data_IF_425775185285
#
_entry.id   IF_425775185285
#
_cell.length_a   1.000
_cell.length_b   1.000
_cell.length_c   1.000
_cell.angle_alpha   90.00
_cell.angle_beta   90.00
_cell.angle_gamma   90.00
#
_symmetry.space_group_name_H-M   'P 1'
#
loop_
_entity.id
_entity.type
_entity.pdbx_description
1 polymer ?
#
# COMPACT_ATOMS: atom_id res chain seq x y z
N UNK A 1 -18.97 15.26 13.24
CA UNK A 1 -19.84 14.72 11.96
C UNK A 1 -18.47 14.01 11.39
N UNK A 2 -19.03 12.49 11.18
CA UNK A 2 -17.93 11.27 10.83
C UNK A 2 -17.67 11.82 9.45
N UNK A 3 -17.02 11.91 8.80
CA UNK A 3 -16.31 12.14 7.14
C UNK A 3 -16.81 10.49 7.17
N UNK A 4 -17.69 10.35 5.75
CA UNK A 4 -17.98 8.96 5.41
C UNK A 4 -16.74 8.66 4.41
N UNK A 5 -15.79 7.84 4.83
CA UNK A 5 -15.16 6.83 3.71
C UNK A 5 -15.45 7.06 2.24
N UNK A 6 -14.93 7.47 1.25
CA UNK A 6 -16.02 6.64 0.03
C UNK A 6 -14.85 5.53 -0.05
N UNK A 7 -15.56 4.42 -0.33
CA UNK A 7 -15.58 3.12 -0.48
C UNK A 7 -14.95 2.59 -1.38
N UNK A 8 -15.62 3.53 -2.73
CA UNK A 8 -15.18 2.98 -4.57
C UNK A 8 -14.32 2.63 -4.66
N UNK A 9 -12.76 3.91 -4.40
CA UNK A 9 -11.66 3.80 -4.51
C UNK A 9 -10.44 3.50 -3.27
N UNK A 10 -9.75 3.11 -3.68
CA UNK A 10 -8.72 2.77 -2.65
C UNK A 10 -7.32 3.29 -3.03
N UNK A 11 -6.65 4.55 -2.50
CA UNK A 11 -4.96 4.91 -2.81
C UNK A 11 -4.28 4.04 -1.77
N UNK A 12 -3.39 4.03 -2.78
CA UNK A 12 -1.90 3.46 -2.26
C UNK A 12 -0.93 4.59 -2.07
N UNK A 13 0.18 4.46 -1.38
CA UNK A 13 1.55 5.04 -1.66
C UNK A 13 2.31 4.09 -1.14
N UNK A 14 3.64 4.23 -1.39
CA UNK A 14 5.14 3.66 -1.16
C UNK A 14 5.68 4.74 -1.28
N UNK A 15 6.62 5.11 -0.28
CA UNK A 15 8.09 5.84 -0.26
C UNK A 15 9.04 5.20 0.12
N UNK A 16 9.96 5.25 -0.70
CA UNK A 16 11.21 4.05 -1.17
C UNK A 16 12.50 4.88 -0.41
N UNK A 17 13.47 4.85 0.55
CA UNK A 17 14.55 5.60 0.11
C UNK A 17 15.41 5.82 -0.90
N UNK A 18 15.78 4.70 -1.24
CA UNK A 18 16.66 5.25 -2.84
C UNK A 18 15.52 4.22 -3.96
N UNK A 19 16.38 4.60 -5.25
CA UNK A 19 15.66 3.91 -6.36
C UNK A 19 16.28 2.45 -6.53
N UNK A 20 16.93 2.23 -5.43
CA UNK A 20 17.59 1.02 -5.26
C UNK A 20 16.51 -0.42 -4.88
N UNK A 21 16.07 0.76 -3.67
CA UNK A 21 14.75 -0.64 -3.51
C UNK A 21 13.70 -0.76 -4.62
N UNK A 22 13.35 0.35 -5.63
CA UNK A 22 12.59 -0.39 -6.64
C UNK A 22 13.45 -1.19 -7.63
N UNK A 23 12.41 -2.72 -7.88
CA UNK A 23 12.86 -3.35 -8.37
C UNK A 23 12.45 -3.18 -9.73
N UNK A 24 11.38 -3.35 -10.05
CA UNK A 24 10.23 -2.50 -11.59
C UNK A 24 8.98 -2.28 -11.20
N UNK A 25 9.14 -1.21 -12.50
CA UNK A 25 8.38 -0.24 -12.76
C UNK A 25 7.63 -0.58 -14.43
N UNK A 26 6.30 -1.38 -14.79
CA UNK A 26 5.69 -0.89 -15.66
C UNK A 26 4.84 -0.30 -16.25
N UNK A 27 4.86 0.57 -16.70
CA UNK A 27 3.76 1.31 -17.25
C UNK A 27 3.30 0.95 -18.90
N UNK A 28 2.50 0.18 -18.72
CA UNK A 28 1.91 -0.52 -20.22
C UNK A 28 1.13 1.27 -20.92
N UNK A 29 1.71 1.01 -21.95
CA UNK A 29 0.88 1.96 -23.16
C UNK A 29 -0.32 2.35 -23.14
N UNK A 30 -0.81 1.04 -23.06
CA UNK A 30 -2.62 1.02 -23.23
C UNK A 30 -3.37 0.86 -22.30
N UNK A 31 -4.15 2.04 -21.73
CA UNK A 31 -5.05 2.27 -20.53
C UNK A 31 -5.64 1.14 -19.90
N UNK A 32 -5.68 -0.08 -20.86
CA UNK A 32 -6.23 -0.73 -20.34
C UNK A 32 -5.68 -2.22 -20.08
N UNK A 33 -3.93 -1.84 -20.25
CA UNK A 33 -3.11 -3.19 -19.87
C UNK A 33 -2.66 -2.60 -18.03
N UNK A 34 -2.29 -3.85 -17.52
CA UNK A 34 -1.63 -3.92 -16.26
C UNK A 34 -0.64 -2.95 -16.07
N UNK A 35 -1.01 -2.68 -14.43
CA UNK A 35 0.68 -2.00 -14.02
C UNK A 35 1.40 -2.45 -13.40
N UNK A 36 2.34 -2.58 -13.32
CA UNK A 36 3.65 -3.48 -12.31
C UNK A 36 4.41 -2.41 -11.79
N UNK A 37 4.53 -2.68 -10.52
CA UNK A 37 5.27 -1.94 -9.24
C UNK A 37 5.51 -2.69 -8.10
N UNK A 38 6.89 -3.06 -8.54
CA UNK A 38 7.79 -3.94 -7.73
C UNK A 38 8.88 -3.76 -7.12
N UNK A 39 8.64 -3.94 -5.60
CA UNK A 39 10.06 -3.33 -4.70
C UNK A 39 10.35 -3.90 -3.01
N UNK A 40 11.35 -3.22 -2.31
CA UNK A 40 11.13 -3.65 -0.80
C UNK A 40 10.84 -2.66 0.14
N UNK A 41 10.21 -2.72 1.18
CA UNK A 41 10.25 -2.17 2.05
C UNK A 41 11.18 -1.60 3.19
N UNK A 42 11.73 -3.06 2.94
CA UNK A 42 12.65 -3.59 3.68
C UNK A 42 12.29 -4.17 4.71
N UNK A 43 13.70 -4.61 5.79
CA UNK A 43 12.68 -5.70 6.99
C UNK A 43 11.71 -4.73 7.92
N UNK A 44 10.79 -5.28 8.13
CA UNK A 44 9.21 -5.05 8.94
C UNK A 44 9.78 -4.62 10.31
N UNK A 45 9.32 -3.01 10.22
CA UNK A 45 9.73 -2.43 11.76
C UNK A 45 8.69 -2.56 12.75
N UNK A 46 7.15 -1.95 11.25
CA UNK A 46 6.24 -1.49 12.33
C UNK A 46 4.95 -2.15 10.92
N UNK A 47 3.88 -2.32 11.58
CA UNK A 47 2.84 -2.49 10.41
C UNK A 47 1.57 -1.88 11.50
N UNK A 48 0.71 -0.54 11.59
CA UNK A 48 -0.50 -0.63 12.16
C UNK A 48 -1.00 0.67 11.71
N UNK A 49 -1.96 0.97 12.02
CA UNK A 49 -3.05 1.97 11.87
C UNK A 49 -3.04 3.33 12.42
N UNK A 50 -2.77 4.16 11.56
CA UNK A 50 -2.47 5.85 12.16
C UNK A 50 -3.76 6.55 12.10
N UNK A 51 -4.77 6.03 11.72
CA UNK A 51 -6.09 6.44 11.62
C UNK A 51 -7.00 5.27 11.56
N UNK A 52 -8.49 5.56 11.55
CA UNK A 52 -9.24 4.22 11.65
C UNK A 52 -9.42 3.88 9.98
N UNK A 53 -8.89 4.78 9.18
CA UNK A 53 -9.11 4.18 8.20
C UNK A 53 -7.68 4.27 6.70
N UNK A 54 -6.57 3.77 7.77
CA UNK A 54 -5.52 3.92 6.89
C UNK A 54 -4.42 3.37 7.84
N UNK A 55 -3.98 1.91 7.05
CA UNK A 55 -3.16 1.16 7.45
C UNK A 55 -1.54 1.83 6.98
N UNK A 56 -0.60 1.53 7.76
CA UNK A 56 0.63 1.77 7.73
C UNK A 56 1.77 1.02 8.16
N UNK A 57 2.25 0.52 6.73
CA UNK A 57 3.52 -0.46 6.85
C UNK A 57 4.95 -0.09 6.64
N UNK A 58 5.63 0.29 8.01
CA UNK A 58 7.26 0.64 7.96
C UNK A 58 8.33 -0.05 7.57
N UNK A 59 9.25 -0.17 6.55
CA UNK A 59 10.29 -1.16 6.85
C UNK A 59 11.17 -0.20 6.72
N UNK A 60 12.39 -0.84 7.16
CA UNK A 60 14.08 -0.88 7.16
C UNK A 60 14.27 0.34 5.84
N UNK A 61 13.79 0.36 4.52
CA UNK A 61 14.26 1.40 3.46
C UNK A 61 12.67 1.85 2.84
N UNK A 62 11.75 1.64 3.77
CA UNK A 62 10.34 2.89 2.84
C UNK A 62 8.70 2.37 3.99
N UNK A 63 8.21 2.85 3.33
CA UNK A 63 7.07 2.74 3.84
C UNK A 63 5.40 2.67 2.92
N UNK A 64 4.61 1.71 3.32
CA UNK A 64 3.40 1.93 2.41
C UNK A 64 2.26 2.11 3.32
N UNK A 65 1.71 3.08 2.68
CA UNK A 65 0.29 3.27 3.26
C UNK A 65 -0.82 2.90 2.15
N UNK A 66 -1.81 2.37 2.48
CA UNK A 66 -2.86 2.28 2.10
C UNK A 66 -4.20 2.87 2.77
N UNK A 67 -5.70 2.93 1.79
CA UNK A 67 -6.58 3.46 3.12
C UNK A 67 -7.52 2.23 3.03
N UNK A 68 -7.77 1.36 4.66
CA UNK A 68 -8.39 0.34 4.44
C UNK A 68 -9.06 0.56 5.88
N UNK A 69 -10.28 0.44 6.08
CA UNK A 69 -10.71 -0.19 7.19
C UNK A 69 -10.27 -0.83 8.49
N UNK A 70 -10.09 -0.62 9.69
CA UNK A 70 -9.62 -2.05 10.11
C UNK A 70 -10.46 -3.19 10.55
N UNK A 71 -11.90 -2.44 10.26
CA UNK A 71 -13.14 -3.96 9.71
C UNK A 71 -13.05 -4.77 8.87
N UNK A 72 -12.17 -4.56 7.99
CA UNK A 72 -12.22 -4.98 5.95
C UNK A 72 -11.14 -5.59 6.15
N UNK A 73 -10.21 -5.77 7.17
CA UNK A 73 -9.20 -6.77 7.73
C UNK A 73 -9.58 -8.27 8.18
N UNK A 74 -9.54 -9.06 7.10
CA UNK A 74 -9.70 -10.65 7.57
C UNK A 74 -8.58 -11.42 6.76
N UNK A 75 -8.49 -12.43 7.87
CA UNK A 75 -7.53 -13.51 7.70
C UNK A 75 -7.40 -13.62 6.25
N UNK A 76 -5.91 -13.79 5.86
CA UNK A 76 -6.35 -13.95 4.03
C UNK A 76 -6.59 -15.58 3.93
N UNK A 77 -8.11 -15.94 3.15
CA UNK A 77 -8.08 -16.83 3.05
C UNK A 77 -6.71 -18.18 1.97
N UNK A 78 -6.17 -18.87 2.96
CA UNK A 78 -5.59 -19.36 1.94
C UNK A 78 -6.08 -20.08 0.62
N UNK A 79 -5.40 -20.42 -0.35
CA UNK A 79 -6.40 -21.04 -1.46
C UNK A 79 -5.71 -22.36 -1.27
#
# INVERSE_FOLDING_TARGET
>A
MSKTVNLEERSFSIELKTKQNLKNVVLNSNPAENVLIEGTIGKLENAGFVSEDILEIVGSTGTMRINIAKQEITEAKQP
#
